data_IF_454594882417
#
_entry.id   IF_454594882417
#
_cell.length_a   1.000
_cell.length_b   1.000
_cell.length_c   1.000
_cell.angle_alpha   90.00
_cell.angle_beta   90.00
_cell.angle_gamma   90.00
#
_symmetry.space_group_name_H-M   'P 1'
#
loop_
_entity.id
_entity.type
_entity.pdbx_description
1 polymer ?
#
# COMPACT_ATOMS: atom_id res chain seq x y z
N UNK A 1 -25.36 11.29 -25.97
CA UNK A 1 -24.95 9.67 -25.67
C UNK A 1 -24.15 9.57 -24.54
N UNK A 2 -24.73 9.52 -23.27
CA UNK A 2 -24.49 9.91 -22.00
C UNK A 2 -23.54 8.41 -21.60
N UNK A 3 -22.79 8.52 -20.68
CA UNK A 3 -21.87 7.06 -20.77
C UNK A 3 -22.83 7.17 -19.02
N UNK A 4 -23.45 6.18 -18.82
CA UNK A 4 -23.99 5.31 -17.85
C UNK A 4 -22.33 4.81 -17.21
N UNK A 5 -21.92 5.88 -16.04
CA UNK A 5 -20.62 4.57 -15.29
C UNK A 5 -21.29 3.87 -14.46
N UNK A 6 -21.07 2.49 -14.61
CA UNK A 6 -22.31 1.85 -13.64
C UNK A 6 -21.55 1.24 -12.58
N UNK A 7 -22.50 2.27 -11.85
CA UNK A 7 -21.57 1.76 -10.34
C UNK A 7 -21.52 0.31 -9.81
N UNK A 8 -21.21 -0.30 -10.51
CA UNK A 8 -21.07 -1.71 -9.70
C UNK A 8 -19.93 -1.44 -8.91
N UNK A 9 -20.43 -1.89 -7.92
CA UNK A 9 -19.19 -2.44 -6.66
C UNK A 9 -17.84 -3.08 -7.27
N UNK A 10 -16.52 -2.98 -7.15
CA UNK A 10 -15.76 -3.66 -8.02
C UNK A 10 -15.90 -5.09 -7.76
N UNK A 11 -16.40 -5.55 -8.79
CA UNK A 11 -16.50 -7.20 -8.90
C UNK A 11 -15.01 -7.85 -8.29
N UNK A 12 -15.03 -8.52 -7.32
CA UNK A 12 -14.12 -9.59 -6.58
C UNK A 12 -13.89 -10.28 -7.42
N UNK A 13 -12.70 -10.31 -8.37
CA UNK A 13 -11.99 -11.50 -9.00
C UNK A 13 -11.69 -12.81 -8.33
N UNK A 14 -11.79 -14.00 -8.24
CA UNK A 14 -11.52 -14.96 -8.04
C UNK A 14 -12.12 -15.80 -6.83
N UNK A 15 -13.80 -15.75 -6.91
CA UNK A 15 -15.04 -16.03 -6.54
C UNK A 15 -15.62 -16.88 -7.33
N UNK A 16 -16.31 -18.04 -6.43
CA UNK A 16 -16.90 -19.32 -7.25
C UNK A 16 -18.42 -18.35 -7.05
N UNK A 17 -19.38 -19.48 -8.10
CA UNK A 17 -20.91 -18.78 -7.92
C UNK A 17 -21.33 -18.62 -6.55
N UNK A 18 -20.89 -18.90 -5.80
CA UNK A 18 -21.53 -19.32 -4.27
C UNK A 18 -20.60 -17.77 -3.44
N UNK A 19 -19.81 -17.46 -4.39
CA UNK A 19 -19.04 -15.84 -3.50
C UNK A 19 -17.56 -16.49 -2.77
N UNK A 20 -17.29 -17.70 -2.70
CA UNK A 20 -16.49 -18.17 -1.98
C UNK A 20 -14.83 -18.33 -2.48
N UNK A 21 -14.14 -17.64 -2.41
CA UNK A 21 -12.72 -17.91 -2.89
C UNK A 21 -12.04 -18.82 -3.62
N UNK A 22 -11.87 -18.61 -4.72
CA UNK A 22 -11.04 -20.25 -5.46
C UNK A 22 -9.91 -20.65 -5.26
N UNK A 23 -9.61 -21.68 -5.06
CA UNK A 23 -8.28 -21.79 -5.16
C UNK A 23 -7.26 -21.71 -6.29
N UNK A 24 -7.94 -22.13 -7.21
CA UNK A 24 -7.35 -22.05 -8.65
C UNK A 24 -7.15 -20.99 -9.05
N UNK A 25 -8.04 -19.88 -9.59
CA UNK A 25 -7.44 -18.71 -9.48
C UNK A 25 -6.89 -17.68 -8.68
N UNK A 26 -6.17 -18.16 -7.51
CA UNK A 26 -4.82 -17.40 -6.55
C UNK A 26 -3.99 -17.98 -7.44
N UNK A 27 -3.80 -19.84 -7.56
CA UNK A 27 -3.00 -20.42 -8.06
C UNK A 27 -2.50 -20.38 -9.61
N UNK A 28 -3.65 -19.70 -10.57
CA UNK A 28 -3.18 -18.73 -11.58
C UNK A 28 -2.81 -17.52 -11.99
N UNK A 29 -2.85 -16.51 -10.39
CA UNK A 29 -2.15 -15.56 -10.66
C UNK A 29 -0.42 -15.92 -9.97
N UNK A 30 -0.03 -17.09 -9.61
CA UNK A 30 1.14 -17.33 -8.96
C UNK A 30 0.99 -17.18 -7.50
N UNK A 31 0.48 -17.27 -6.65
CA UNK A 31 -0.33 -16.76 -5.56
C UNK A 31 0.41 -18.19 -4.68
N UNK A 32 1.40 -18.83 -4.25
CA UNK A 32 1.50 -20.25 -3.33
C UNK A 32 1.05 -20.40 -1.80
N UNK A 33 0.01 -21.12 -1.64
CA UNK A 33 0.24 -21.24 -0.25
C UNK A 33 1.39 -21.25 0.67
N UNK A 34 1.46 -20.59 2.01
CA UNK A 34 2.63 -20.59 2.63
C UNK A 34 3.10 -22.02 3.22
N UNK A 35 4.54 -22.71 3.15
CA UNK A 35 4.17 -24.35 3.67
C UNK A 35 4.37 -24.60 5.16
N UNK A 36 3.61 -25.31 5.64
CA UNK A 36 3.68 -25.61 7.36
C UNK A 36 4.82 -25.51 7.89
N UNK A 37 5.90 -25.98 7.31
CA UNK A 37 7.04 -25.74 8.14
C UNK A 37 7.14 -23.84 8.46
N UNK A 38 7.49 -23.65 7.18
CA UNK A 38 7.54 -22.24 7.95
C UNK A 38 6.50 -21.53 8.29
N UNK A 39 5.01 -21.76 8.47
CA UNK A 39 4.39 -21.34 9.33
C UNK A 39 4.55 -21.81 10.73
N UNK A 40 4.87 -22.85 11.20
CA UNK A 40 5.11 -23.37 12.09
C UNK A 40 6.53 -23.02 12.82
N UNK A 41 7.72 -22.37 11.88
CA UNK A 41 8.74 -21.75 12.28
C UNK A 41 8.25 -20.15 12.45
N UNK A 42 7.66 -19.40 11.80
CA UNK A 42 6.73 -18.22 12.38
C UNK A 42 6.00 -18.10 13.52
N UNK A 43 5.24 -19.18 13.83
CA UNK A 43 4.72 -18.87 15.38
C UNK A 43 5.70 -19.30 16.34
N UNK A 44 6.77 -20.42 16.19
CA UNK A 44 7.63 -20.75 17.06
C UNK A 44 8.74 -19.45 17.69
N UNK A 45 8.76 -18.68 16.53
CA UNK A 45 9.90 -17.20 16.72
C UNK A 45 8.71 -16.23 17.96
N UNK A 46 7.70 -16.27 17.49
CA UNK A 46 6.91 -15.39 17.97
C UNK A 46 6.59 -15.63 19.57
N UNK A 47 6.23 -16.86 19.50
CA UNK A 47 6.31 -17.34 20.73
C UNK A 47 7.27 -17.18 21.70
N UNK A 48 8.35 -17.66 20.98
CA UNK A 48 9.63 -17.63 21.97
C UNK A 48 10.18 -16.25 22.13
N UNK A 49 9.86 -15.32 21.48
CA UNK A 49 9.99 -13.80 21.40
C UNK A 49 8.72 -13.16 22.83
N UNK A 50 7.65 -13.91 22.39
CA UNK A 50 6.49 -13.89 23.86
C UNK A 50 6.77 -13.82 25.18
N UNK A 51 7.64 -15.42 25.28
CA UNK A 51 8.22 -16.17 26.47
C UNK A 51 9.05 -15.28 26.64
N UNK A 52 10.41 -14.74 25.88
CA UNK A 52 11.54 -14.15 26.52
C UNK A 52 11.18 -12.27 27.47
N UNK A 53 9.71 -11.87 26.75
CA UNK A 53 9.28 -10.65 27.28
C UNK A 53 9.13 -10.93 28.29
N UNK A 54 8.00 -11.97 28.86
CA UNK A 54 7.29 -12.53 29.52
C UNK A 54 8.33 -12.83 31.10
N UNK A 55 9.20 -13.57 30.98
CA UNK A 55 10.09 -14.51 31.55
C UNK A 55 10.50 -13.50 32.62
N UNK A 56 11.16 -12.84 33.04
CA UNK A 56 11.19 -12.11 34.10
C UNK A 56 10.20 -11.99 35.19
N UNK A 57 9.13 -11.45 34.59
CA UNK A 57 7.89 -11.44 35.47
C UNK A 57 7.30 -12.84 36.10
N UNK A 58 7.63 -14.20 35.01
CA UNK A 58 6.98 -15.51 35.53
C UNK A 58 8.52 -15.67 36.59
N UNK A 59 9.35 -15.52 36.48
CA UNK A 59 10.43 -16.14 36.89
C UNK A 59 9.91 -15.47 38.69
N UNK A 60 9.95 -14.33 38.56
CA UNK A 60 10.13 -13.09 39.88
C UNK A 60 8.62 -13.70 40.95
N UNK A 61 7.49 -13.73 39.74
CA UNK A 61 6.28 -13.85 40.65
C UNK A 61 5.49 -15.73 40.79
N UNK A 62 5.83 -16.26 40.30
CA UNK A 62 6.21 -17.92 40.72
C UNK A 62 6.29 -18.04 41.64
N UNK A 63 7.17 -18.06 42.73
CA UNK A 63 7.58 -18.23 43.99
C UNK A 63 6.46 -17.62 44.73
N UNK A 64 6.28 -16.75 44.49
CA UNK A 64 4.97 -15.72 45.33
C UNK A 64 3.73 -16.24 45.23
N UNK A 65 3.77 -16.47 44.23
CA UNK A 65 2.36 -17.30 43.89
C UNK A 65 2.29 -18.82 44.69
N UNK A 66 3.04 -19.35 44.61
CA UNK A 66 2.85 -20.95 45.17
C UNK A 66 3.13 -20.71 46.69
N UNK A 67 3.79 -20.05 47.08
CA UNK A 67 3.79 -19.27 48.62
C UNK A 67 2.39 -19.01 49.11
N UNK A 68 1.69 -18.50 48.21
CA UNK A 68 0.18 -17.85 48.50
C UNK A 68 -0.86 -19.29 48.48
N UNK A 69 -0.47 -19.69 47.39
CA UNK A 69 -1.21 -21.30 47.50
C UNK A 69 -0.92 -21.47 48.83
N UNK A 70 0.08 -22.31 49.06
CA UNK A 70 0.35 -23.01 50.00
C UNK A 70 0.08 -22.40 51.53
N UNK A 71 0.31 -21.14 51.44
CA UNK A 71 -0.63 -20.61 52.78
C UNK A 71 -1.24 -19.96 53.18
N UNK A 72 -1.83 -19.22 52.27
CA UNK A 72 -2.88 -18.23 52.50
C UNK A 72 -1.98 -16.78 51.48
N UNK A 73 -2.85 -15.74 51.53
CA UNK A 73 -2.69 -14.51 51.53
C UNK A 73 -2.60 -13.32 52.70
N UNK A 74 -1.41 -13.21 53.20
CA UNK A 74 -1.23 -12.33 53.90
C UNK A 74 -0.70 -10.83 53.57
N UNK A 75 -1.72 -10.12 53.39
CA UNK A 75 -1.06 -8.62 53.35
C UNK A 75 -0.21 -7.68 53.93
N UNK A 76 0.08 -8.15 55.18
CA UNK A 76 1.61 -7.09 55.89
C UNK A 76 2.10 -8.23 55.83
N UNK A 77 2.18 -9.44 55.28
CA UNK A 77 3.72 -10.08 55.51
C UNK A 77 3.90 -9.84 53.62
N UNK A 78 2.97 -9.31 52.96
CA UNK A 78 3.18 -9.66 51.29
C UNK A 78 4.19 -7.90 50.95
N UNK A 79 3.61 -7.01 51.82
CA UNK A 79 4.12 -5.42 51.49
C UNK A 79 4.69 -5.62 52.39
N UNK A 80 5.48 -5.99 53.29
CA UNK A 80 6.79 -6.04 53.99
C UNK A 80 7.54 -6.14 53.42
N UNK A 81 7.76 -7.28 52.14
CA UNK A 81 8.77 -7.80 51.13
C UNK A 81 9.72 -6.82 51.32
N UNK A 82 11.26 -7.27 51.33
CA UNK A 82 12.68 -6.53 50.77
C UNK A 82 12.59 -6.14 49.23
N UNK A 83 11.76 -7.46 48.77
CA UNK A 83 12.14 -7.48 47.32
C UNK A 83 10.82 -6.58 46.21
N UNK A 84 9.82 -6.51 46.97
CA UNK A 84 8.69 -5.95 46.36
C UNK A 84 8.73 -4.94 45.59
N UNK A 85 9.03 -4.13 45.29
CA UNK A 85 9.75 -3.68 44.15
C UNK A 85 10.24 -3.48 42.95
N UNK A 86 11.16 -4.88 43.39
CA UNK A 86 11.38 -5.71 42.00
C UNK A 86 10.55 -6.48 41.63
N UNK A 87 9.52 -6.87 42.26
CA UNK A 87 8.42 -7.51 41.96
C UNK A 87 7.31 -6.96 41.19
N UNK A 88 7.63 -5.65 41.70
CA UNK A 88 6.59 -4.69 40.91
C UNK A 88 7.01 -4.50 39.66
N UNK A 89 8.77 -3.96 39.29
CA UNK A 89 9.41 -3.80 37.89
C UNK A 89 9.37 -4.99 37.38
N UNK A 90 9.52 -6.07 37.86
CA UNK A 90 9.53 -7.42 36.81
C UNK A 90 8.23 -7.62 36.29
N UNK A 91 7.03 -6.88 37.02
CA UNK A 91 5.58 -7.76 36.61
C UNK A 91 5.42 -6.35 35.74
N UNK A 92 5.75 -4.91 35.59
CA UNK A 92 5.08 -3.86 35.01
C UNK A 92 6.04 -3.68 33.78
N UNK A 93 7.70 -4.13 33.87
CA UNK A 93 8.25 -3.80 32.25
C UNK A 93 7.75 -5.23 31.49
N UNK A 94 7.65 -6.17 32.21
CA UNK A 94 7.66 -7.50 31.24
C UNK A 94 5.76 -7.31 31.03
N UNK A 95 5.36 -6.72 31.30
CA UNK A 95 3.60 -6.61 31.29
C UNK A 95 3.41 -5.05 29.71
N UNK A 96 4.33 -3.96 30.24
CA UNK A 96 4.20 -2.93 29.22
C UNK A 96 5.38 -3.70 27.78
N UNK A 97 5.90 -4.22 27.38
CA UNK A 97 7.07 -4.94 26.53
C UNK A 97 5.88 -5.80 25.77
N UNK A 98 4.95 -6.80 26.75
CA UNK A 98 4.17 -7.64 25.97
C UNK A 98 3.31 -7.01 25.49
N UNK A 99 2.74 -5.80 26.00
CA UNK A 99 1.03 -4.87 25.09
C UNK A 99 2.36 -4.05 24.37
N UNK A 100 3.40 -3.60 24.24
CA UNK A 100 4.03 -2.71 23.01
C UNK A 100 4.36 -3.92 21.93
N UNK A 101 4.60 -5.01 22.42
CA UNK A 101 4.64 -6.16 21.04
C UNK A 101 3.89 -6.65 20.66
N UNK A 102 2.58 -6.86 21.42
CA UNK A 102 1.01 -6.93 20.27
C UNK A 102 0.59 -6.15 20.20
N UNK A 103 0.98 -4.82 20.34
CA UNK A 103 -0.04 -3.45 19.64
C UNK A 103 1.05 -3.49 18.11
N UNK A 104 2.74 -3.81 18.64
CA UNK A 104 3.30 -3.73 17.00
C UNK A 104 2.84 -4.78 15.94
N UNK A 105 3.04 -6.00 16.69
CA UNK A 105 2.49 -6.98 15.72
C UNK A 105 1.48 -7.07 14.77
N UNK A 106 0.45 -6.51 15.76
CA UNK A 106 -0.95 -6.31 15.37
C UNK A 106 -1.05 -5.38 14.46
N UNK A 107 -0.54 -4.08 14.02
CA UNK A 107 0.11 -2.94 13.40
C UNK A 107 0.36 -3.48 12.18
N UNK A 108 1.57 -3.94 12.19
CA UNK A 108 2.28 -4.83 11.12
C UNK A 108 1.27 -5.49 10.22
N UNK A 109 0.82 -6.69 10.73
CA UNK A 109 -0.43 -7.88 10.37
C UNK A 109 -1.41 -7.17 9.27
N UNK A 110 -2.09 -5.79 10.38
CA UNK A 110 -2.78 -5.24 9.96
C UNK A 110 -2.74 -4.51 8.33
N UNK A 111 -1.63 -3.73 8.73
CA UNK A 111 -0.85 -2.76 7.52
C UNK A 111 0.08 -3.23 6.45
N UNK A 112 0.66 -4.61 6.77
CA UNK A 112 1.75 -4.71 6.14
C UNK A 112 1.47 -6.10 5.91
N UNK A 113 0.70 -6.92 6.29
CA UNK A 113 0.21 -8.55 6.26
C UNK A 113 1.85 -9.42 6.66
N UNK A 114 2.42 -8.80 7.69
CA UNK A 114 2.86 -9.38 8.41
C UNK A 114 3.14 -9.59 9.94
N UNK A 115 4.20 -10.39 10.51
CA UNK A 115 4.42 -9.98 11.92
C UNK A 115 6.08 -10.80 11.77
N UNK A 116 6.74 -10.41 12.98
CA UNK A 116 8.12 -10.91 13.15
C UNK A 116 8.52 -11.83 12.27
N UNK A 117 8.00 -13.18 12.91
CA UNK A 117 7.90 -14.40 12.46
C UNK A 117 8.05 -14.40 11.08
N UNK A 118 6.29 -14.16 10.71
CA UNK A 118 6.37 -14.12 8.78
C UNK A 118 7.13 -13.22 8.07
N UNK A 119 7.76 -12.10 8.91
CA UNK A 119 8.73 -11.71 8.01
C UNK A 119 10.06 -12.67 7.45
N UNK A 120 10.89 -13.18 8.99
CA UNK A 120 11.64 -13.96 8.81
C UNK A 120 11.05 -14.98 8.27
N UNK A 121 10.09 -16.05 7.79
CA UNK A 121 9.62 -17.05 6.55
C UNK A 121 9.05 -16.45 5.32
N UNK A 122 9.38 -15.32 5.50
CA UNK A 122 8.81 -14.83 3.88
C UNK A 122 7.01 -15.01 3.82
N UNK A 123 6.75 -15.36 4.73
CA UNK A 123 4.98 -15.29 4.39
C UNK A 123 4.13 -14.02 4.34
N UNK A 124 3.44 -13.85 3.69
CA UNK A 124 2.84 -12.61 4.04
C UNK A 124 1.05 -13.53 3.81
N UNK A 125 0.48 -12.39 4.51
CA UNK A 125 -1.21 -12.41 5.26
C UNK A 125 -1.82 -11.62 4.18
N UNK A 126 -2.74 -12.62 3.69
CA UNK A 126 -3.40 -11.59 2.45
C UNK A 126 -5.18 -11.88 2.86
N UNK A 127 -6.32 -10.77 2.73
CA UNK A 127 -7.17 -10.98 2.60
C UNK A 127 -7.63 -12.32 1.59
N UNK A 128 -8.49 -13.45 2.18
CA UNK A 128 -8.62 -14.26 1.14
C UNK A 128 -9.08 -14.11 0.03
N UNK A 129 -10.65 -13.48 -0.20
CA UNK A 129 -11.56 -13.35 -0.85
C UNK A 129 -10.88 -12.06 -1.71
N UNK A 130 -10.14 -11.03 -1.37
CA UNK A 130 -9.76 -9.71 -2.34
C UNK A 130 -8.36 -9.86 -2.61
N UNK A 131 -7.62 -10.94 -2.13
CA UNK A 131 -6.38 -10.99 -2.16
C UNK A 131 -5.36 -10.09 -1.94
N UNK A 132 -5.96 -8.73 -0.98
CA UNK A 132 -5.48 -7.50 -0.87
C UNK A 132 -4.92 -8.46 0.76
N UNK A 133 -4.20 -6.59 1.50
CA UNK A 133 -3.92 -6.62 2.71
C UNK A 133 -4.98 -7.21 3.58
N UNK A 134 -5.23 -7.92 4.88
CA UNK A 134 -6.19 -8.41 5.61
C UNK A 134 -6.53 -7.23 6.28
N UNK A 135 -6.31 -6.21 6.67
CA UNK A 135 -6.90 -5.37 7.38
C UNK A 135 -6.77 -5.31 8.87
N UNK A 136 -6.50 -4.36 9.37
CA UNK A 136 -6.44 -3.93 10.89
C UNK A 136 -7.55 -4.67 11.62
N UNK A 137 -8.81 -4.23 11.64
CA UNK A 137 -9.87 -4.34 12.40
C UNK A 137 -10.42 -5.95 12.20
N UNK A 138 -10.64 -6.17 10.99
CA UNK A 138 -11.20 -7.75 11.01
C UNK A 138 -10.31 -8.72 10.49
N UNK A 139 -8.68 -8.56 9.95
CA UNK A 139 -7.86 -9.56 9.67
C UNK A 139 -7.06 -9.45 10.65
N UNK A 140 -7.15 -8.61 11.65
CA UNK A 140 -5.65 -8.61 12.72
C UNK A 140 -5.93 -8.49 13.91
N UNK A 141 -7.11 -7.69 14.19
CA UNK A 141 -7.59 -7.52 15.77
C UNK A 141 -8.33 -8.79 15.73
N UNK A 142 -9.47 -8.91 15.42
CA UNK A 142 -10.15 -10.72 15.47
C UNK A 142 -9.45 -11.81 15.48
N UNK A 143 -8.13 -12.20 14.87
CA UNK A 143 -7.20 -12.93 14.87
C UNK A 143 -6.59 -13.10 16.51
N UNK A 144 -5.98 -11.76 16.54
CA UNK A 144 -5.42 -11.65 17.47
C UNK A 144 -6.69 -11.93 19.24
N UNK A 145 -7.41 -11.18 18.99
CA UNK A 145 -8.60 -11.80 19.85
C UNK A 145 -9.13 -13.21 20.14
N UNK A 146 -9.13 -13.95 18.56
CA UNK A 146 -9.57 -15.33 18.95
C UNK A 146 -8.40 -16.20 19.53
N UNK A 147 -7.30 -15.81 19.40
CA UNK A 147 -6.04 -16.10 19.57
C UNK A 147 -5.80 -16.38 21.49
N UNK A 148 -6.64 -14.48 21.63
CA UNK A 148 -6.10 -14.61 22.92
C UNK A 148 -7.34 -15.33 23.84
N UNK A 149 -8.55 -15.54 23.31
CA UNK A 149 -9.54 -16.17 23.93
C UNK A 149 -9.04 -18.40 24.16
N UNK A 150 -8.94 -18.35 22.66
CA UNK A 150 -7.91 -19.80 22.99
C UNK A 150 -7.30 -19.78 24.47
N UNK A 151 -6.98 -18.99 25.19
CA UNK A 151 -6.40 -19.21 26.86
C UNK A 151 -7.50 -19.02 27.60
N UNK A 152 -8.85 -19.66 27.54
CA UNK A 152 -9.82 -19.32 28.37
C UNK A 152 -9.53 -20.72 28.94
N UNK A 153 -9.04 -21.94 28.48
CA UNK A 153 -8.46 -23.19 28.54
C UNK A 153 -7.08 -23.13 28.49
N UNK A 154 -6.30 -23.33 29.60
CA UNK A 154 -4.96 -23.10 29.37
C UNK A 154 -4.22 -24.44 29.17
N UNK A 155 -3.48 -24.32 27.71
CA UNK A 155 -3.33 -24.97 27.21
C UNK A 155 -3.99 -26.04 26.54
N UNK A 156 -5.11 -26.47 26.65
CA UNK A 156 -5.99 -27.04 25.58
C UNK A 156 -6.60 -26.29 24.78
N UNK A 157 -6.60 -25.43 24.98
CA UNK A 157 -7.31 -24.53 23.94
C UNK A 157 -6.46 -23.34 22.74
N UNK A 158 -5.41 -22.98 23.49
CA UNK A 158 -4.07 -23.08 22.25
C UNK A 158 -3.98 -23.99 21.57
N UNK A 159 -3.43 -25.36 21.78
CA UNK A 159 -3.67 -26.42 21.27
C UNK A 159 -4.65 -27.06 20.29
N UNK A 160 -5.74 -26.83 20.77
CA UNK A 160 -7.07 -27.34 19.94
C UNK A 160 -7.40 -25.64 18.34
N UNK A 161 -7.09 -24.65 18.92
CA UNK A 161 -7.77 -23.50 17.91
C UNK A 161 -6.42 -23.47 17.43
N UNK A 162 -5.38 -23.27 17.86
CA UNK A 162 -4.11 -22.92 17.27
C UNK A 162 -3.71 -23.94 16.73
N UNK A 163 -3.06 -24.86 16.89
CA UNK A 163 -2.14 -25.93 16.69
C UNK A 163 -2.66 -27.07 15.95
N UNK A 164 -4.04 -27.63 16.36
CA UNK A 164 -4.66 -28.62 15.73
C UNK A 164 -5.61 -27.76 14.61
N UNK A 165 -6.40 -26.90 14.70
CA UNK A 165 -7.54 -26.53 13.76
C UNK A 165 -6.64 -26.37 12.55
N UNK A 166 -5.90 -26.20 11.97
CA UNK A 166 -5.42 -26.03 10.58
C UNK A 166 -5.73 -27.43 10.33
N UNK A 167 -5.51 -28.65 10.63
CA UNK A 167 -6.01 -30.21 10.53
C UNK A 167 -7.51 -30.55 10.12
N UNK A 168 -8.31 -29.69 10.88
CA UNK A 168 -9.58 -29.62 10.31
C UNK A 168 -10.19 -28.77 9.10
N UNK A 169 -9.26 -28.53 8.26
CA UNK A 169 -9.41 -27.58 7.15
C UNK A 169 -10.16 -27.77 6.09
N UNK A 170 -11.50 -28.16 5.92
CA UNK A 170 -12.50 -28.36 4.71
C UNK A 170 -12.17 -27.69 3.72
N UNK A 171 -11.63 -26.82 3.32
CA UNK A 171 -11.58 -26.08 2.10
C UNK A 171 -10.09 -26.31 1.47
N UNK A 172 -9.01 -26.97 2.55
CA UNK A 172 -7.85 -27.77 2.02
C UNK A 172 -6.60 -26.47 1.62
N UNK A 173 -7.28 -25.21 2.20
CA UNK A 173 -5.99 -23.86 1.78
C UNK A 173 -5.15 -23.81 3.01
N UNK A 174 -5.21 -25.01 4.07
CA UNK A 174 -4.39 -24.95 5.56
C UNK A 174 -4.99 -23.95 6.21
N UNK A 175 -6.04 -23.57 6.26
CA UNK A 175 -6.31 -22.00 7.42
C UNK A 175 -6.94 -23.19 8.52
N UNK A 176 -6.41 -22.64 9.34
CA UNK A 176 -6.92 -22.49 10.96
C UNK A 176 -8.18 -21.61 11.57
N UNK A 177 -9.22 -22.17 12.39
CA UNK A 177 -10.12 -21.69 12.81
C UNK A 177 -9.54 -19.96 12.78
N UNK A 178 -8.18 -19.63 13.21
CA UNK A 178 -8.35 -18.02 13.50
C UNK A 178 -8.10 -17.40 12.14
N UNK A 179 -7.52 -18.14 11.04
CA UNK A 179 -7.71 -17.92 10.01
C UNK A 179 -8.95 -17.40 8.94
N UNK A 180 -9.79 -18.26 9.36
CA UNK A 180 -11.24 -18.71 8.75
C UNK A 180 -11.90 -17.37 9.46
N UNK A 181 -12.06 -17.31 10.72
CA UNK A 181 -13.07 -16.06 11.34
C UNK A 181 -12.01 -14.93 11.11
N UNK A 182 -10.70 -14.34 10.85
CA UNK A 182 -10.04 -13.58 10.41
C UNK A 182 -10.08 -13.03 8.85
N UNK A 183 -10.41 -14.09 7.99
CA UNK A 183 -10.69 -13.80 6.85
C UNK A 183 -9.52 -13.96 5.93
N UNK A 184 -8.25 -14.16 6.68
CA UNK A 184 -6.61 -14.46 6.33
C UNK A 184 -6.61 -15.71 5.54
N UNK A 185 -5.18 -15.77 4.67
CA UNK A 185 -4.55 -16.90 3.99
C UNK A 185 -3.63 -16.45 3.95
N UNK A 186 -2.41 -17.32 4.22
CA UNK A 186 -0.80 -17.27 4.05
C UNK A 186 -0.21 -17.79 2.95
N UNK A 187 0.79 -16.64 2.32
CA UNK A 187 1.75 -17.56 0.72
C UNK A 187 2.91 -17.04 1.20
N UNK A 188 3.38 -17.89 0.66
CA UNK A 188 4.76 -17.81 0.75
C UNK A 188 5.57 -16.93 -0.49
N UNK A 189 6.04 -16.02 -0.43
CA UNK A 189 6.26 -14.96 -0.76
C UNK A 189 7.97 -14.72 -1.75
N UNK A 190 8.66 -15.80 -1.15
CA UNK A 190 9.85 -16.65 -1.76
C UNK A 190 9.80 -17.26 -2.84
N UNK A 191 8.95 -17.75 -2.87
CA UNK A 191 8.60 -18.64 -4.32
C UNK A 191 7.90 -18.78 -4.72
N UNK A 192 6.58 -17.57 -4.42
CA UNK A 192 5.64 -17.25 -5.31
C UNK A 192 5.07 -15.78 -5.38
N UNK A 193 4.47 -15.46 -6.28
CA UNK A 193 4.19 -13.79 -6.10
C UNK A 193 3.91 -13.20 -5.05
N UNK A 194 4.22 -11.75 -4.39
CA UNK A 194 4.13 -10.91 -3.68
C UNK A 194 2.96 -10.24 -4.01
N UNK A 195 1.81 -10.43 -3.49
CA UNK A 195 0.73 -9.75 -3.81
C UNK A 195 0.76 -7.99 -3.47
N UNK A 196 1.30 -7.57 -2.85
CA UNK A 196 1.63 -5.91 -2.33
C UNK A 196 2.11 -5.31 -3.32
N UNK A 197 3.01 -6.13 -4.46
CA UNK A 197 3.82 -5.55 -5.85
C UNK A 197 2.01 -5.68 -6.74
N UNK A 198 1.60 -4.26 -6.74
CA UNK A 198 1.14 -3.48 -7.07
C UNK A 198 1.07 -3.71 -8.91
N UNK A 199 2.54 -3.81 -9.26
CA UNK A 199 2.54 -3.75 -10.57
C UNK A 199 2.88 -5.15 -11.11
N UNK A 200 3.32 -6.33 -10.34
CA UNK A 200 3.44 -7.68 -10.62
C UNK A 200 1.85 -8.54 -10.49
N UNK A 201 1.46 -7.99 -9.62
CA UNK A 201 -0.26 -8.11 -9.27
C UNK A 201 -0.89 -7.83 -10.63
N UNK A 202 -1.15 -6.66 -10.67
CA UNK A 202 -1.75 -6.78 -12.67
C UNK A 202 -1.13 -7.16 -13.48
N UNK A 203 -0.15 -7.25 -13.63
CA UNK A 203 0.41 -8.25 -14.82
C UNK A 203 0.28 -9.52 -14.45
N UNK A 204 0.14 -10.41 -13.62
CA UNK A 204 -0.62 -11.26 -13.38
C UNK A 204 -2.14 -11.43 -13.39
N UNK A 205 -3.19 -10.74 -13.08
CA UNK A 205 -4.73 -10.61 -13.09
C UNK A 205 -4.86 -10.08 -15.11
N UNK A 206 -3.91 -9.64 -15.58
CA UNK A 206 -3.86 -9.18 -17.10
C UNK A 206 -3.47 -10.81 -17.69
N UNK A 207 -2.53 -11.60 -17.52
CA UNK A 207 -2.29 -12.68 -17.94
C UNK A 207 -3.30 -13.78 -17.77
N UNK A 208 -3.63 -14.07 -16.77
CA UNK A 208 -5.24 -14.73 -16.68
C UNK A 208 -6.21 -14.37 -17.07
N UNK A 209 -6.62 -13.14 -17.24
CA UNK A 209 -8.26 -12.40 -18.22
C UNK A 209 -7.78 -12.47 -19.62
N UNK A 210 -6.43 -12.34 -19.93
CA UNK A 210 -5.83 -12.60 -21.43
C UNK A 210 -6.15 -13.97 -21.69
N UNK A 211 -6.24 -14.79 -22.24
CA UNK A 211 -6.00 -16.19 -22.97
C UNK A 211 -4.78 -16.00 -24.08
N UNK A 212 -3.77 -16.58 -23.50
CA UNK A 212 -2.80 -16.86 -24.28
C UNK A 212 -3.61 -17.43 -25.48
N UNK A 213 -3.74 -16.57 -26.47
CA UNK A 213 -3.59 -17.00 -27.84
C UNK A 213 -2.35 -17.90 -28.28
N UNK A 214 -1.99 -18.77 -28.10
CA UNK A 214 -1.16 -20.25 -28.13
C UNK A 214 -0.50 -19.87 -29.53
N UNK A 215 0.28 -19.74 -30.26
CA UNK A 215 1.13 -19.91 -31.29
C UNK A 215 0.48 -18.95 -32.47
N UNK A 216 1.13 -17.63 -32.69
CA UNK A 216 0.97 -16.90 -33.50
C UNK A 216 1.49 -18.00 -34.67
N UNK A 217 1.25 -18.79 -35.27
CA UNK A 217 1.77 -19.49 -36.56
C UNK A 217 2.47 -19.00 -37.15
N UNK A 218 3.95 -19.71 -37.33
CA UNK A 218 5.24 -18.67 -37.74
C UNK A 218 4.53 -18.03 -39.38
N UNK A 219 4.39 -16.64 -39.15
CA UNK A 219 3.77 -15.67 -40.60
C UNK A 219 5.47 -16.05 -41.92
N UNK A 220 4.94 -16.76 -42.70
CA UNK A 220 5.89 -16.93 -43.47
C UNK A 220 6.71 -15.99 -43.60
N UNK A 221 8.21 -15.84 -43.14
CA UNK A 221 8.95 -14.24 -43.48
C UNK A 221 9.06 -13.95 -44.88
N UNK A 222 8.40 -12.64 -44.71
CA UNK A 222 8.60 -11.97 -46.26
C UNK A 222 10.16 -10.87 -46.16
N UNK A 223 10.73 -11.79 -45.17
CA UNK A 223 12.29 -10.84 -45.94
C UNK A 223 12.89 -12.08 -46.46
N UNK A 224 13.76 -11.19 -48.00
CA UNK A 224 14.13 -11.52 -48.84
C UNK A 224 15.28 -12.99 -48.33
N UNK A 225 15.52 -13.70 -48.95
CA UNK A 225 16.76 -14.72 -48.41
C UNK A 225 17.83 -14.04 -48.44
N UNK A 226 18.73 -13.93 -47.12
CA UNK A 226 20.04 -13.24 -47.10
C UNK A 226 20.96 -14.43 -48.30
N UNK A 227 20.39 -15.58 -48.38
CA UNK A 227 21.41 -16.77 -49.07
C UNK A 227 21.65 -16.21 -50.58
N UNK A 228 22.76 -16.41 -50.89
CA UNK A 228 23.21 -15.64 -52.45
C UNK A 228 22.49 -16.66 -53.43
N UNK A 229 22.27 -17.74 -53.47
CA UNK A 229 22.36 -19.26 -53.86
C UNK A 229 20.92 -19.68 -53.65
N UNK A 230 19.96 -19.27 -52.96
CA UNK A 230 18.53 -19.88 -52.53
C UNK A 230 17.81 -19.08 -53.82
N UNK A 231 17.42 -19.96 -54.52
CA UNK A 231 16.04 -19.94 -55.78
C UNK A 231 15.16 -18.99 -54.59
N UNK A 232 14.97 -17.78 -55.23
CA UNK A 232 13.93 -16.85 -54.93
C UNK A 232 12.42 -17.31 -55.83
N UNK A 233 11.91 -18.21 -55.07
CA UNK A 233 11.04 -18.66 -55.22
C UNK A 233 9.88 -17.53 -55.07
N UNK A 234 9.58 -16.52 -57.08
CA UNK A 234 8.54 -16.11 -57.00
C UNK A 234 7.47 -16.20 -56.75
N UNK A 235 6.59 -15.75 -55.75
CA UNK A 235 4.78 -16.59 -56.16
C UNK A 235 4.51 -14.97 -56.71
N UNK A 236 4.16 -15.58 -57.74
CA UNK A 236 3.62 -14.44 -58.66
C UNK A 236 2.16 -13.48 -57.48
N UNK A 237 2.07 -12.53 -56.88
CA UNK A 237 0.98 -11.57 -56.44
C UNK A 237 0.12 -11.51 -57.59
N UNK A 238 -1.39 -12.09 -57.98
CA UNK A 238 -1.81 -11.80 -59.04
C UNK A 238 -1.76 -9.95 -59.02
N UNK A 239 -2.11 -9.70 -60.33
CA UNK A 239 -1.56 -8.32 -60.80
C UNK A 239 -2.76 -7.60 -60.31
N UNK A 240 -2.70 -6.85 -59.81
CA UNK A 240 -3.89 -5.65 -59.41
C UNK A 240 -3.69 -4.71 -60.51
N UNK A 241 -4.63 -4.59 -61.25
CA UNK A 241 -4.51 -3.51 -62.71
C UNK A 241 -4.98 -2.01 -61.80
N UNK A 242 -3.73 -1.55 -60.98
CA UNK A 242 -3.64 0.02 -60.98
C UNK A 242 -2.50 0.24 -60.44
N UNK A 243 -1.77 0.96 -61.54
CA UNK A 243 -0.66 1.66 -61.05
C UNK A 243 0.31 1.80 -61.92
N UNK A 244 0.37 2.68 -62.37
CA UNK A 244 1.14 3.74 -63.75
C UNK A 244 2.82 3.40 -63.58
N UNK A 245 3.72 2.62 -64.23
CA UNK A 245 5.20 3.29 -64.39
C UNK A 245 5.78 4.04 -65.53
N UNK A 246 6.22 5.11 -64.68
CA UNK A 246 7.14 5.95 -65.52
C UNK A 246 8.02 5.68 -66.55
N UNK A 247 7.42 6.30 -67.76
CA UNK A 247 8.20 6.15 -69.13
C UNK A 247 9.80 6.74 -68.75
N UNK A 248 11.02 5.68 -69.40
CA UNK A 248 12.56 6.17 -69.15
C UNK A 248 12.44 6.29 -70.47
N UNK A 249 12.30 8.09 -70.99
CA UNK A 249 12.83 8.33 -72.06
C UNK A 249 14.25 8.06 -72.27
N UNK A 250 15.09 7.42 -73.79
CA UNK A 250 15.75 6.77 -74.20
C UNK A 250 17.32 7.68 -74.39
N UNK A 251 18.25 7.16 -74.70
CA UNK A 251 19.50 7.41 -75.71
C UNK A 251 19.81 6.58 -76.25
N UNK A 252 20.54 6.58 -77.59
CA UNK A 252 20.88 5.07 -78.51
C UNK A 252 21.95 5.61 -78.67
N UNK A 253 22.72 4.36 -79.33
CA UNK A 253 24.58 3.84 -80.49
C UNK A 253 25.55 4.38 -79.76
N UNK A 254 26.02 3.53 -80.09
CA UNK A 254 27.63 3.30 -80.05
C UNK A 254 28.01 3.35 -81.74
N UNK A 255 29.72 3.08 -82.30
CA UNK A 255 31.05 2.92 -81.32
C UNK A 255 32.14 3.91 -82.12
N UNK A 256 33.20 3.32 -82.06
CA UNK A 256 34.49 4.00 -80.85
C UNK A 256 35.46 3.97 -81.24
N UNK A 257 36.31 4.19 -80.13
CA UNK A 257 37.74 4.30 -80.17
C UNK A 257 39.15 5.20 -80.01
N UNK A 258 39.88 5.19 -79.30
CA UNK A 258 41.48 4.86 -78.98
C UNK A 258 41.92 6.26 -78.15
N UNK A 259 42.15 5.68 -77.12
CA UNK A 259 43.52 6.06 -76.22
C UNK A 259 43.98 7.73 -75.51
N UNK A 260 44.23 7.45 -73.92
CA UNK A 260 45.23 8.20 -73.48
C UNK A 260 45.28 9.15 -72.51
N UNK A 261 46.02 8.86 -71.46
CA UNK A 261 46.69 9.73 -70.27
C UNK A 261 46.01 10.82 -69.36
N UNK A 262 46.25 10.08 -67.93
CA UNK A 262 46.17 10.14 -66.88
C UNK A 262 46.03 11.63 -66.37
N UNK A 263 44.80 12.03 -65.20
CA UNK A 263 45.63 12.48 -64.04
C UNK A 263 44.45 13.12 -63.14
N UNK A 264 44.34 12.29 -61.55
CA UNK A 264 43.90 13.08 -60.87
C UNK A 264 42.33 13.23 -60.80
N UNK A 265 42.18 12.34 -59.36
CA UNK A 265 40.79 13.06 -58.29
C UNK A 265 39.76 12.35 -58.40
N UNK A 266 39.61 12.25 -57.11
CA UNK A 266 38.46 11.86 -56.01
C UNK A 266 37.18 10.64 -56.38
N UNK A 267 36.58 10.28 -54.97
CA UNK A 267 35.46 10.23 -54.49
C UNK A 267 35.30 8.48 -54.76
N UNK A 268 35.18 7.69 -53.73
CA UNK A 268 34.36 6.46 -53.19
C UNK A 268 33.62 5.44 -53.94
N UNK A 269 34.58 4.43 -53.79
CA UNK A 269 33.80 3.19 -53.56
C UNK A 269 33.41 2.36 -52.29
N UNK A 270 32.44 2.24 -51.75
CA UNK A 270 32.20 1.54 -50.56
C UNK A 270 31.79 0.00 -51.17
N UNK A 271 32.69 -0.73 -50.54
CA UNK A 271 32.59 -2.08 -50.67
C UNK A 271 32.79 -2.81 -49.58
N UNK A 272 31.84 -3.47 -48.51
CA UNK A 272 32.53 -4.15 -47.37
C UNK A 272 33.09 -5.35 -48.14
N UNK A 273 33.95 -5.96 -47.12
CA UNK A 273 34.38 -7.19 -47.21
C UNK A 273 33.74 -8.23 -46.84
N UNK A 274 33.72 -9.12 -47.44
CA UNK A 274 33.48 -10.66 -47.01
C UNK A 274 33.99 -11.49 -46.10
N UNK A 275 33.65 -12.01 -44.89
CA UNK A 275 33.74 -12.76 -43.89
C UNK A 275 33.80 -14.01 -44.67
N UNK A 276 34.83 -14.04 -44.46
CA UNK A 276 35.14 -16.03 -44.52
C UNK A 276 36.23 -16.68 -44.18
N UNK A 277 36.54 -17.69 -43.34
CA UNK A 277 37.16 -18.85 -42.54
C UNK A 277 37.40 -19.06 -41.56
N UNK A 278 36.73 -20.21 -40.84
CA UNK A 278 37.94 -20.50 -39.29
C UNK A 278 37.70 -21.17 -38.51
N UNK A 279 36.73 -22.60 -38.70
CA UNK A 279 37.19 -23.43 -38.00
C UNK A 279 36.86 -22.98 -35.86
N UNK A 280 36.47 -23.66 -35.29
CA UNK A 280 36.27 -23.91 -34.11
C UNK A 280 37.45 -24.68 -33.44
N UNK A 281 38.08 -23.91 -32.04
CA UNK A 281 38.37 -24.75 -30.95
C UNK A 281 37.82 -24.63 -29.44
N UNK A 282 37.97 -25.79 -28.79
CA UNK A 282 37.42 -26.18 -27.85
C UNK A 282 37.17 -25.08 -26.48
N UNK A 283 36.38 -25.40 -25.85
CA UNK A 283 36.11 -24.62 -24.14
C UNK A 283 37.17 -24.96 -23.26
N UNK A 284 38.15 -23.70 -22.96
CA UNK A 284 39.45 -24.16 -21.91
C UNK A 284 38.72 -23.43 -20.70
N UNK A 285 38.77 -23.75 -19.82
CA UNK A 285 38.06 -23.20 -18.51
C UNK A 285 38.52 -22.39 -17.69
N UNK A 286 38.32 -21.07 -17.54
CA UNK A 286 38.54 -20.32 -16.93
C UNK A 286 38.46 -20.00 -15.11
N UNK A 287 39.30 -19.47 -15.08
CA UNK A 287 39.79 -19.71 -13.47
C UNK A 287 38.69 -18.68 -12.51
N UNK A 288 38.34 -18.85 -11.58
CA UNK A 288 37.50 -17.74 -11.06
C UNK A 288 37.90 -16.02 -10.43
N UNK A 289 37.16 -15.72 -11.05
CA UNK A 289 37.96 -14.08 -10.65
C UNK A 289 37.58 -13.38 -8.96
N UNK A 290 38.40 -12.99 -8.54
CA UNK A 290 38.71 -12.54 -7.29
C UNK A 290 37.76 -11.55 -6.80
N UNK A 291 37.43 -11.66 -5.44
CA UNK A 291 36.06 -11.22 -5.05
C UNK A 291 36.21 -9.25 -4.73
N UNK A 292 35.43 -8.46 -4.44
CA UNK A 292 35.59 -7.04 -4.51
C UNK A 292 35.51 -6.52 -3.19
N UNK A 293 36.77 -5.91 -2.87
CA UNK A 293 37.14 -5.13 -1.71
C UNK A 293 35.95 -4.59 -0.68
N UNK A 294 36.19 -4.66 0.27
CA UNK A 294 35.35 -3.70 1.19
C UNK A 294 35.44 -2.21 1.30
N UNK A 295 34.10 -1.59 0.46
CA UNK A 295 34.19 -0.08 1.02
C UNK A 295 33.87 0.80 2.06
N UNK A 296 34.77 1.63 2.56
CA UNK A 296 34.87 2.31 3.74
C UNK A 296 34.04 2.78 4.83
N UNK A 297 33.94 2.54 5.82
CA UNK A 297 32.95 2.95 6.75
C UNK A 297 32.97 4.58 6.84
N UNK A 298 31.40 5.16 6.91
CA UNK A 298 31.01 6.49 7.16
C UNK A 298 31.92 7.22 9.07
N UNK A 299 31.92 8.06 8.90
CA UNK A 299 32.18 9.00 9.72
C UNK A 299 31.14 9.08 10.72
N UNK A 300 31.01 9.55 12.57
CA UNK A 300 30.12 10.00 13.10
C UNK A 300 29.87 11.58 13.02
N UNK A 301 28.25 11.32 12.15
CA UNK A 301 27.57 12.70 12.44
C UNK A 301 26.89 13.11 13.99
N UNK A 302 27.62 14.21 13.99
CA UNK A 302 27.03 14.69 15.83
C UNK A 302 25.55 14.77 15.67
N UNK A 303 24.95 14.04 17.31
CA UNK A 303 24.18 14.08 17.28
C UNK A 303 23.40 15.73 17.65
N UNK A 304 22.03 16.23 16.81
CA UNK A 304 20.78 17.23 17.26
C UNK A 304 20.19 16.26 17.88
N UNK A 305 20.12 17.17 19.43
CA UNK A 305 19.15 16.69 20.45
C UNK A 305 18.23 17.61 19.94
N UNK A 306 16.91 16.65 20.25
CA UNK A 306 15.24 17.48 20.02
C UNK A 306 15.12 18.57 21.79
N UNK A 307 14.41 19.78 21.85
CA UNK A 307 14.45 20.64 22.64
C UNK A 307 13.42 19.29 23.77
N UNK A 308 13.28 19.60 25.14
CA UNK A 308 12.12 18.87 26.03
C UNK A 308 11.07 19.81 25.98
N UNK A 309 9.62 19.51 25.25
CA UNK A 309 8.57 20.19 25.34
C UNK A 309 7.85 19.21 26.91
N UNK A 310 7.67 19.62 27.82
CA UNK A 310 6.79 19.06 29.17
C UNK A 310 5.22 19.32 28.56
N UNK A 311 4.80 18.48 29.21
CA UNK A 311 3.37 18.24 28.77
C UNK A 311 2.76 18.11 30.78
N UNK A 312 2.00 19.09 30.45
CA UNK A 312 1.07 18.90 32.10
C UNK A 312 -0.07 17.77 32.04
N UNK A 313 0.31 17.25 32.81
CA UNK A 313 -1.07 15.76 33.47
C UNK A 313 -2.58 16.31 33.42
N UNK A 314 -3.28 15.70 32.65
CA UNK A 314 -4.23 16.45 33.78
C UNK A 314 -5.05 15.22 34.63
N UNK A 315 -5.31 15.98 35.61
CA UNK A 315 -5.78 14.68 36.65
C UNK A 315 -7.42 14.39 36.47
N UNK A 316 -8.05 13.53 36.61
CA UNK A 316 -9.75 13.62 36.15
C UNK A 316 -10.28 14.33 38.01
N UNK A 317 -11.52 15.16 37.67
CA UNK A 317 -12.31 15.50 38.28
C UNK A 317 -13.42 14.44 38.81
N UNK A 318 -14.02 14.93 39.66
CA UNK A 318 -14.97 13.52 40.04
C UNK A 318 -16.33 14.44 39.71
N UNK A 319 -17.44 13.89 39.49
CA UNK A 319 -18.74 14.17 39.42
C UNK A 319 -19.35 14.67 41.01
N UNK A 320 -20.20 15.86 40.65
CA UNK A 320 -20.90 16.26 41.87
C UNK A 320 -22.02 16.83 41.23
N UNK A 321 -23.29 16.36 41.97
CA UNK A 321 -24.81 16.66 41.59
C UNK A 321 -24.85 18.01 42.67
N UNK A 322 -25.71 19.19 41.49
CA UNK A 322 -26.18 20.07 41.50
C UNK A 322 -27.14 20.52 42.98
N UNK A 323 -27.08 21.19 43.64
CA UNK A 323 -27.83 21.97 44.73
C UNK A 323 -28.56 23.43 44.62
N UNK A 324 -29.83 24.13 44.75
CA UNK A 324 -30.34 24.97 44.14
C UNK A 324 -30.37 26.44 44.88
N UNK A 325 -30.31 27.81 44.24
CA UNK A 325 -30.76 28.56 44.35
C UNK A 325 -30.90 29.84 45.18
N UNK A 326 -30.41 30.93 45.67
CA UNK A 326 -31.36 32.30 44.93
C UNK A 326 -30.51 33.46 44.68
N UNK A 327 -31.39 34.05 44.07
CA UNK A 327 -31.26 35.49 43.20
C UNK A 327 -30.53 36.99 43.00
N UNK A 328 -30.91 37.67 42.18
CA UNK A 328 -30.41 38.80 42.08
C UNK A 328 -28.67 39.87 42.87
N UNK A 329 -28.05 40.21 41.75
CA UNK A 329 -27.34 41.14 41.44
C UNK A 329 -27.37 41.25 39.49
N UNK A 330 -28.02 43.03 39.24
CA UNK A 330 -27.70 43.33 37.63
C UNK A 330 -26.39 43.96 37.75
N UNK A 331 -25.46 43.63 37.00
CA UNK A 331 -24.65 44.88 36.71
C UNK A 331 -25.09 45.71 35.16
N UNK A 332 -24.18 46.97 34.84
CA UNK A 332 -25.01 47.81 33.93
C UNK A 332 -23.78 46.94 32.48
N UNK A 333 -24.83 47.60 31.43
CA UNK A 333 -24.96 47.13 29.93
C UNK A 333 -23.61 46.96 29.96
N UNK A 334 -22.79 45.46 29.86
CA UNK A 334 -21.49 45.81 28.65
C UNK A 334 -21.93 45.81 27.13
N UNK A 335 -21.90 46.23 26.24
CA UNK A 335 -22.33 46.22 24.78
C UNK A 335 -21.62 44.88 24.49
N UNK A 336 -23.15 44.15 23.96
CA UNK A 336 -22.58 43.13 23.22
C UNK A 336 -21.51 43.05 22.25
N UNK A 337 -20.47 42.47 22.21
CA UNK A 337 -19.33 42.32 21.20
C UNK A 337 -20.20 42.11 19.75
N UNK A 338 -20.02 43.40 18.92
CA UNK A 338 -20.59 42.88 17.67
C UNK A 338 -20.76 41.90 16.90
N UNK A 339 -22.13 41.02 16.68
CA UNK A 339 -22.58 40.11 15.90
C UNK A 339 -21.67 40.36 14.75
N UNK A 340 -20.51 39.67 14.03
CA UNK A 340 -19.58 39.37 12.59
C UNK A 340 -20.90 39.56 11.73
N UNK A 341 -20.83 40.91 11.45
CA UNK A 341 -21.61 40.88 9.97
C UNK A 341 -22.00 39.66 9.31
N UNK A 342 -22.74 38.83 9.18
CA UNK A 342 -22.57 37.51 8.17
C UNK A 342 -21.40 37.94 7.02
N UNK A 343 -20.88 37.63 6.95
CA UNK A 343 -19.71 37.80 5.65
C UNK A 343 -20.00 37.34 4.81
N UNK A 344 -20.65 37.33 3.60
CA UNK A 344 -20.97 36.19 2.67
C UNK A 344 -19.93 35.20 2.47
N UNK A 345 -20.71 34.54 1.11
CA UNK A 345 -19.58 33.09 1.02
C UNK A 345 -18.47 33.82 0.09
N UNK A 346 -17.01 33.69 0.24
CA UNK A 346 -16.02 33.58 -0.06
C UNK A 346 -15.53 33.02 -1.22
N UNK A 347 -15.97 31.66 -1.23
CA UNK A 347 -16.08 30.82 -2.53
C UNK A 347 -17.39 30.30 -2.68
N UNK A 348 -17.64 29.29 -4.14
CA UNK A 348 -18.56 28.42 -3.77
C UNK A 348 -18.31 27.45 -4.74
N UNK A 349 -18.15 26.17 -3.65
CA UNK A 349 -17.43 25.03 -4.57
C UNK A 349 -18.41 24.11 -5.20
N UNK A 350 -18.41 23.63 -6.12
CA UNK A 350 -18.94 22.56 -6.69
C UNK A 350 -18.87 21.03 -6.10
N UNK A 351 -19.03 20.22 -5.65
CA UNK A 351 -18.67 18.73 -5.85
C UNK A 351 -19.29 17.96 -7.39
N UNK A 352 -18.35 16.78 -7.74
CA UNK A 352 -18.65 16.26 -8.72
C UNK A 352 -20.20 15.69 -8.59
N UNK A 353 -20.69 15.56 -7.34
CA UNK A 353 -22.09 15.14 -7.31
C UNK A 353 -23.06 16.06 -7.74
N UNK A 354 -22.44 17.29 -7.83
CA UNK A 354 -23.20 18.45 -8.39
C UNK A 354 -23.59 19.77 -7.09
N UNK A 355 -23.19 18.91 -5.66
CA UNK A 355 -23.44 20.14 -4.53
C UNK A 355 -22.94 21.01 -4.43
N UNK A 356 -23.48 22.26 -4.26
CA UNK A 356 -22.75 23.47 -4.02
C UNK A 356 -22.87 23.95 -2.68
N UNK A 357 -21.28 23.66 -2.34
CA UNK A 357 -20.89 24.25 -1.05
C UNK A 357 -20.27 25.57 -0.95
N UNK A 358 -21.12 26.39 -0.20
CA UNK A 358 -20.53 27.98 0.38
C UNK A 358 -19.25 27.57 1.29
N UNK A 359 -18.47 28.54 1.28
CA UNK A 359 -17.05 28.37 1.67
C UNK A 359 -17.38 29.60 2.66
N UNK A 360 -17.82 29.97 4.10
CA UNK A 360 -18.48 31.08 5.03
C UNK A 360 -17.00 30.91 5.50
N UNK A 361 -16.16 29.74 6.23
CA UNK A 361 -15.59 29.52 7.03
C UNK A 361 -14.50 28.50 7.08
N UNK A 362 -13.66 27.86 7.84
CA UNK A 362 -12.84 27.00 7.36
C UNK A 362 -13.83 25.56 6.95
N UNK A 363 -13.90 25.06 6.13
CA UNK A 363 -14.58 23.90 5.64
C UNK A 363 -13.55 22.68 5.28
N UNK A 364 -13.85 21.57 5.72
CA UNK A 364 -13.52 20.09 5.99
C UNK A 364 -14.10 19.19 5.16
N UNK A 365 -13.73 18.65 4.10
CA UNK A 365 -14.11 17.45 3.31
C UNK A 365 -13.30 16.00 3.77
N UNK A 366 -14.24 15.00 3.54
CA UNK A 366 -13.72 13.16 3.51
C UNK A 366 -15.17 13.04 3.84
N UNK A 367 -14.63 11.64 4.07
CA UNK A 367 -16.05 10.37 4.49
C UNK A 367 -16.50 10.47 5.76
N UNK A 368 -16.06 11.34 6.57
CA UNK A 368 -15.55 10.89 8.03
C UNK A 368 -14.79 12.57 8.32
N UNK A 369 -15.26 13.67 8.39
CA UNK A 369 -14.98 14.65 8.84
C UNK A 369 -14.73 15.19 9.94
N UNK A 370 -13.49 15.57 10.57
CA UNK A 370 -14.06 15.73 11.93
C UNK A 370 -12.84 17.23 12.10
N UNK A 371 -12.62 18.07 12.39
CA UNK A 371 -11.93 19.25 13.21
C UNK A 371 -11.01 18.62 14.08
N UNK A 372 -9.86 19.03 14.09
CA UNK A 372 -8.60 19.08 15.21
C UNK A 372 -8.90 19.75 16.33
N UNK A 373 -8.31 19.15 17.74
CA UNK A 373 -8.23 19.78 18.82
C UNK A 373 -7.52 20.83 18.25
N UNK A 374 -8.10 22.36 18.96
CA UNK A 374 -7.72 23.49 18.82
C UNK A 374 -8.10 23.88 17.55
N UNK A 375 -8.81 23.65 16.33
CA UNK A 375 -8.85 24.24 14.89
C UNK A 375 -10.67 24.26 15.85
N UNK A 376 -10.97 25.92 15.56
CA UNK A 376 -12.14 26.29 15.74
C UNK A 376 -13.28 26.00 14.99
N UNK A 377 -14.22 26.55 14.73
CA UNK A 377 -15.38 26.16 14.39
C UNK A 377 -15.05 25.49 13.05
N UNK A 378 -15.26 24.50 12.00
CA UNK A 378 -15.20 24.18 10.95
C UNK A 378 -16.62 23.92 10.12
N UNK A 379 -16.87 23.95 9.02
CA UNK A 379 -18.07 23.47 8.31
C UNK A 379 -17.69 22.10 7.82
N UNK A 380 -18.11 20.79 8.31
CA UNK A 380 -18.06 19.31 8.19
C UNK A 380 -18.34 18.96 6.95
N UNK A 381 -18.19 18.87 5.96
CA UNK A 381 -18.83 18.38 4.28
C UNK A 381 -18.50 16.74 4.18
N UNK A 382 -19.24 16.29 4.58
CA UNK A 382 -19.44 14.45 4.35
C UNK A 382 -19.79 14.45 2.98
N UNK A 383 -18.26 13.85 2.28
CA UNK A 383 -18.40 13.27 1.04
C UNK A 383 -18.73 11.33 1.25
N UNK A 384 -19.87 10.96 0.51
CA UNK A 384 -19.98 9.93 0.22
C UNK A 384 -18.51 9.37 -1.00
N UNK A 385 -18.27 8.27 -0.51
CA UNK A 385 -16.62 7.40 -1.38
C UNK A 385 -17.17 6.20 -1.00
N UNK A 386 -17.31 5.28 -1.77
CA UNK A 386 -17.43 4.47 -1.52
C UNK A 386 -16.41 3.07 -1.98
N UNK A 387 -15.57 3.79 -2.66
CA UNK A 387 -13.82 3.17 -3.03
C UNK A 387 -12.96 3.18 -1.92
N UNK A 388 -13.61 4.17 -0.58
CA UNK A 388 -12.70 4.50 0.45
C UNK A 388 -11.55 5.39 -0.35
N UNK A 389 -11.66 5.83 -0.98
CA UNK A 389 -10.79 6.72 -2.05
C UNK A 389 -10.06 8.13 -0.81
N UNK A 390 -11.24 8.71 -0.21
CA UNK A 390 -11.19 9.72 0.38
C UNK A 390 -10.93 9.34 2.00
N UNK A 391 -10.17 10.23 2.43
CA UNK A 391 -9.65 9.99 4.02
C UNK A 391 -10.94 10.51 5.22
N UNK A 392 -10.56 10.14 6.32
CA UNK A 392 -11.71 10.79 7.36
C UNK A 392 -12.13 12.08 6.84
N UNK A 393 -11.04 12.96 7.20
CA UNK A 393 -10.61 14.36 6.77
C UNK A 393 -9.54 14.08 5.73
N UNK A 394 -9.77 15.10 4.55
CA UNK A 394 -8.93 14.57 3.36
C UNK A 394 -8.22 15.96 3.28
N UNK A 395 -9.41 17.17 3.09
CA UNK A 395 -8.78 18.36 2.66
C UNK A 395 -9.32 19.51 3.38
N UNK A 396 -8.58 20.37 3.38
CA UNK A 396 -9.80 21.72 4.31
C UNK A 396 -9.38 22.54 3.03
N UNK A 397 -10.45 23.52 3.14
CA UNK A 397 -10.04 24.93 2.63
C UNK A 397 -10.81 25.92 3.49
N UNK A 398 -10.01 26.99 3.10
CA UNK A 398 -10.09 27.96 4.16
C UNK A 398 -10.26 29.24 3.03
N UNK A 399 -10.99 30.11 4.44
CA UNK A 399 -10.64 31.49 3.36
C UNK A 399 -9.56 32.11 3.45
N UNK A 400 -9.19 32.77 2.72
CA UNK A 400 -7.60 33.86 2.41
C UNK A 400 -8.41 35.20 2.34
N UNK A 401 -7.43 36.33 2.54
CA UNK A 401 -8.01 37.44 2.08
C UNK A 401 -8.30 38.04 0.95
N UNK A 402 -8.09 37.19 -0.39
CA UNK A 402 -9.00 37.57 -1.29
C UNK A 402 -9.06 36.13 -2.41
N UNK A 403 -9.09 35.34 -1.34
CA UNK A 403 -9.55 33.86 -1.86
C UNK A 403 -10.04 32.37 -1.30
N UNK A 404 -9.66 31.67 -1.43
CA UNK A 404 -9.60 30.32 -0.65
C UNK A 404 -8.47 29.50 -0.66
N UNK A 405 -7.45 28.84 0.35
CA UNK A 405 -6.96 27.99 0.51
C UNK A 405 -7.37 26.70 0.54
N UNK A 406 -6.37 25.66 -0.25
CA UNK A 406 -6.59 24.47 -0.17
C UNK A 406 -5.12 23.62 0.68
N UNK A 407 -5.64 22.90 1.90
CA UNK A 407 -4.80 22.41 2.23
C UNK A 407 -5.25 20.32 2.41
N UNK A 408 -3.77 19.97 1.98
CA UNK A 408 -4.49 18.23 2.22
C UNK A 408 -4.03 18.02 3.78
N UNK A 409 -4.84 17.41 4.10
CA UNK A 409 -4.84 16.75 5.53
C UNK A 409 -3.86 15.51 5.97
N UNK A 410 -2.87 15.50 5.15
CA UNK A 410 -2.27 13.96 5.15
C UNK A 410 -3.25 12.79 4.51
N UNK A 411 -3.56 13.12 3.65
CA UNK A 411 -4.58 12.47 3.05
C UNK A 411 -3.79 10.84 2.31
N UNK A 412 -4.85 9.63 2.19
CA UNK A 412 -3.57 8.33 1.83
C UNK A 412 -3.53 8.76 0.63
N UNK A 413 -4.48 8.93 -0.26
CA UNK A 413 -4.30 8.69 -1.75
C UNK A 413 -4.18 10.19 -2.37
N UNK A 414 -3.83 11.27 -1.53
CA UNK A 414 -3.17 12.52 -2.10
C UNK A 414 -4.68 13.44 -2.57
N UNK A 415 -4.37 14.57 -2.87
CA UNK A 415 -5.03 15.72 -3.31
C UNK A 415 -4.16 16.07 -4.73
N UNK A 416 -4.94 16.63 -5.74
CA UNK A 416 -4.06 17.56 -6.70
C UNK A 416 -5.03 18.87 -6.73
N UNK A 417 -4.20 20.18 -7.83
CA UNK A 417 -4.96 21.34 -8.49
C UNK A 417 -4.97 20.69 -9.69
N UNK A 418 -6.06 21.19 -10.59
CA UNK A 418 -6.00 20.79 -11.39
C UNK A 418 -6.44 22.27 -12.31
N UNK A 419 -5.30 22.60 -13.47
CA UNK A 419 -5.78 24.36 -14.04
C UNK A 419 -5.46 24.44 -14.92
N UNK A 420 -5.91 24.93 -16.43
CA UNK A 420 -5.79 24.64 -17.45
C UNK A 420 -4.99 23.32 -18.25
N UNK A 421 -5.86 22.15 -17.13
CA UNK A 421 -4.93 20.89 -17.44
C UNK A 421 -3.97 20.38 -17.41
N UNK A 422 -3.21 21.49 -16.32
CA UNK A 422 -2.09 20.93 -15.81
C UNK A 422 -2.34 20.53 -14.56
N UNK A 423 -2.12 19.21 -14.22
CA UNK A 423 -1.71 18.85 -12.59
C UNK A 423 -0.96 18.97 -11.45
N UNK A 424 -1.41 19.88 -10.58
CA UNK A 424 -0.39 19.98 -9.94
C UNK A 424 -0.76 19.39 -8.14
N UNK A 425 0.50 18.32 -7.62
CA UNK A 425 -0.09 17.55 -6.14
C UNK A 425 0.11 18.76 -5.32
N UNK A 426 -1.22 18.77 -4.42
CA UNK A 426 -0.60 19.23 -3.21
C UNK A 426 0.16 18.44 -1.95
N UNK A 427 1.09 19.07 -1.72
CA UNK A 427 1.85 18.78 -0.28
C UNK A 427 1.13 18.93 0.84
N UNK A 428 1.05 17.41 1.57
CA UNK A 428 0.26 17.84 2.91
C UNK A 428 0.60 18.62 4.28
N UNK A 429 0.23 19.50 4.46
CA UNK A 429 0.07 20.23 5.50
C UNK A 429 0.06 21.65 4.44
N UNK A 430 0.44 21.96 3.47
CA UNK A 430 1.07 22.88 2.51
C UNK A 430 -0.19 23.49 2.10
N UNK A 431 -0.70 25.28 2.38
CA UNK A 431 -1.54 25.59 1.73
C UNK A 431 -1.21 25.94 0.65
N UNK A 432 -2.46 25.80 -0.42
CA UNK A 432 -2.04 26.18 -1.96
C UNK A 432 -3.35 27.21 -2.26
N UNK A 433 -2.92 28.54 -3.23
CA UNK A 433 -4.01 29.40 -3.29
C UNK A 433 -4.95 28.25 -4.75
N UNK A 434 -6.24 28.58 -4.47
CA UNK A 434 -7.45 28.53 -5.54
C UNK A 434 -7.86 29.64 -5.76
N UNK A 435 -7.50 29.34 -7.61
CA UNK A 435 -7.98 30.29 -8.22
C UNK A 435 -9.99 29.82 -9.32
N UNK A 436 -10.18 31.12 -9.92
CA UNK A 436 -11.45 30.13 -10.32
C UNK A 436 -11.31 29.99 -11.39
N UNK A 437 -12.06 28.71 -11.56
CA UNK A 437 -12.16 27.59 -12.58
C UNK A 437 -11.18 26.17 -12.17
N UNK A 438 -10.67 26.62 -11.11
CA UNK A 438 -9.65 24.97 -10.64
C UNK A 438 -10.49 24.25 -10.51
N UNK A 439 -10.26 23.33 -11.01
CA UNK A 439 -10.64 21.60 -10.05
C UNK A 439 -9.22 21.38 -9.34
N UNK A 440 -10.45 20.46 -7.84
CA UNK A 440 -9.18 20.54 -7.04
C UNK A 440 -9.94 18.72 -6.86
N UNK A 441 -8.49 17.98 -7.31
CA UNK A 441 -8.89 16.68 -6.94
C UNK A 441 -8.84 16.13 -5.56
N UNK A 442 -9.00 15.25 -4.47
CA UNK A 442 -9.23 14.40 -3.69
C UNK A 442 -9.69 13.08 -3.58
N UNK A 443 -8.09 12.25 -3.59
CA UNK A 443 -8.96 11.07 -3.70
C UNK A 443 -9.31 10.91 -5.31
N UNK A 444 -10.73 10.24 -5.63
CA UNK A 444 -10.89 9.36 -6.62
C UNK A 444 -12.05 10.81 -7.46
N UNK A 445 -12.32 11.40 -5.91
CA UNK A 445 -13.28 13.24 -5.89
C UNK A 445 -13.10 13.97 -6.38
N UNK A 446 -13.45 15.16 -6.96
CA UNK A 446 -13.33 16.16 -7.53
C UNK A 446 -14.28 17.56 -7.16
N UNK A 447 -13.62 18.60 -6.69
CA UNK A 447 -14.13 19.71 -6.85
C UNK A 447 -14.01 21.06 -7.75
N UNK A 448 -14.75 21.59 -8.03
CA UNK A 448 -14.34 22.66 -8.48
C UNK A 448 -14.66 24.44 -7.87
N UNK A 449 -14.17 25.16 -8.67
CA UNK A 449 -14.19 26.64 -7.87
C UNK A 449 -14.83 27.47 -8.17
N UNK A 450 -15.98 27.65 -8.03
CA UNK A 450 -16.45 29.76 -8.69
C UNK A 450 -16.50 29.99 -7.55
N UNK A 451 -16.53 31.61 -7.79
CA UNK A 451 -16.93 32.76 -7.32
C UNK A 451 -18.38 33.10 -6.98
N UNK A 452 -18.91 33.66 -6.06
CA UNK A 452 -19.81 34.57 -5.71
C UNK A 452 -20.04 35.88 -6.17
#
# INVERSE_FOLDING_TARGET
>A
MIWEIDDHAPEIEGLDEHGRPDPAYAESLGLLPARRGARVGAALVEWLVAVLITLPAVIALTPVLMQIVAEGFDADAFFGRPDLVWLIVAAAVSQGLIIAYVVVQLVLHGRKGITLGKAMFGIRSINVRTLERPGFWRGAVVRYLVAGASFLIPVIGPVLVIALSPLFDIERRGRGWLDLVAATWFIDTRRGLNPYDQKRMRIARKRVKTPEHEERAPLPSLATPVDRDARAEYVPSARFSGGVIGAHRGSAATPPAVQAEDAGGSMVSSVPPSLATGAAPQPAFAAPAPAPAPAPAPAPVEAFAPPSASAPQAQPAAVLRPAATPPAATPPAATPPASPAPSGPRAVLILDTGERIEVRGTTLFGRAPGAAAGEGEAQLVRVADDTRSVSKTHLAVMPARRGVFAVDRASTNGSAIIRDGSETALAAGHPVELQVGDTVRFGDRTLSVEWV
#
